data_IF_683061010695
#
_entry.id   IF_683061010695
#
_cell.length_a   1.000
_cell.length_b   1.000
_cell.length_c   1.000
_cell.angle_alpha   90.00
_cell.angle_beta   90.00
_cell.angle_gamma   90.00
#
_symmetry.space_group_name_H-M   'P 1'
#
loop_
_entity.id
_entity.type
_entity.pdbx_description
1 polymer ?
#
# COMPACT_ATOMS: atom_id res chain seq x y z
N UNK A 1 -12.57 19.77 3.74
CA UNK A 1 -12.88 18.87 2.37
C UNK A 1 -11.47 19.40 1.25
N UNK A 2 -11.62 18.74 0.46
CA UNK A 2 -10.56 18.79 -0.43
C UNK A 2 -11.11 19.97 -1.21
N UNK A 3 -10.63 20.30 -2.05
CA UNK A 3 -10.95 21.63 -2.83
C UNK A 3 -11.13 21.04 -3.92
N UNK A 4 -11.39 22.21 -5.07
CA UNK A 4 -11.77 21.80 -6.26
C UNK A 4 -10.38 21.37 -7.35
N UNK A 5 -10.15 20.59 -7.83
CA UNK A 5 -8.95 21.18 -9.37
C UNK A 5 -8.59 21.73 -9.92
N UNK A 6 -7.84 22.76 -10.48
CA UNK A 6 -7.41 24.32 -10.82
C UNK A 6 -6.81 23.94 -12.01
N UNK A 7 -7.30 24.76 -12.96
CA UNK A 7 -6.82 24.98 -14.12
C UNK A 7 -5.47 25.32 -14.62
N UNK A 8 -4.78 24.20 -14.97
CA UNK A 8 -3.69 24.12 -15.62
C UNK A 8 -3.14 24.82 -16.51
N UNK A 9 -1.74 24.98 -17.05
CA UNK A 9 -1.27 25.28 -18.37
C UNK A 9 -2.12 25.13 -19.26
N UNK A 10 -2.29 25.19 -20.83
CA UNK A 10 -2.28 24.88 -21.42
C UNK A 10 -4.10 23.76 -21.58
N UNK A 11 -4.65 24.40 -21.06
CA UNK A 11 -6.29 23.71 -20.28
C UNK A 11 -5.33 22.67 -19.28
N UNK A 12 -4.77 21.29 -19.07
CA UNK A 12 -4.94 20.67 -18.36
C UNK A 12 -5.56 20.91 -17.00
N UNK A 13 -5.96 19.73 -16.49
CA UNK A 13 -6.49 20.30 -14.77
C UNK A 13 -5.59 19.59 -14.32
N UNK A 14 -4.88 20.29 -13.26
CA UNK A 14 -3.98 20.22 -11.75
C UNK A 14 -4.91 19.44 -11.16
N UNK A 15 -3.73 18.65 -10.50
CA UNK A 15 -4.51 17.30 -9.45
C UNK A 15 -3.04 17.07 -8.65
N UNK A 16 -3.03 17.26 -7.51
CA UNK A 16 -2.21 16.63 -6.30
C UNK A 16 -2.51 14.84 -5.85
N UNK A 17 -1.66 14.37 -6.31
CA UNK A 17 -1.83 12.96 -5.23
C UNK A 17 -0.79 12.88 -4.39
N UNK A 18 -0.75 12.39 -3.58
CA UNK A 18 -0.07 11.61 -2.69
C UNK A 18 0.50 10.15 -2.28
N UNK A 19 1.73 9.92 -2.39
CA UNK A 19 2.04 8.35 -2.43
C UNK A 19 2.37 8.11 -0.93
N UNK A 20 2.25 6.95 -0.51
CA UNK A 20 2.63 6.17 0.78
C UNK A 20 3.67 6.13 0.57
N UNK A 21 5.33 6.78 0.21
CA UNK A 21 6.43 5.93 -0.58
C UNK A 21 6.15 5.74 -1.61
N UNK A 22 6.77 6.85 -2.84
CA UNK A 22 6.37 6.75 -4.11
C UNK A 22 7.72 5.38 -4.92
N UNK A 23 8.56 5.46 -3.96
CA UNK A 23 9.70 4.06 -4.74
C UNK A 23 9.27 3.14 -3.88
N UNK A 24 8.34 2.96 -3.43
CA UNK A 24 7.85 1.04 -2.93
C UNK A 24 7.25 0.79 -4.47
N UNK A 25 7.54 -0.40 -4.68
CA UNK A 25 6.69 -1.39 -5.36
C UNK A 25 5.90 -1.58 -5.06
N UNK A 26 4.78 -1.47 -4.13
CA UNK A 26 3.57 -1.69 -4.25
C UNK A 26 2.87 -0.30 -4.40
N UNK A 27 3.12 0.69 -5.11
CA UNK A 27 2.55 1.83 -5.65
C UNK A 27 3.60 2.25 -6.90
N UNK A 28 3.90 1.21 -7.37
CA UNK A 28 4.38 1.35 -8.82
C UNK A 28 3.82 1.80 -10.03
N UNK A 29 2.39 1.58 -9.75
CA UNK A 29 1.45 2.49 -10.83
C UNK A 29 1.39 3.58 -10.77
N UNK A 30 1.96 4.56 -9.69
CA UNK A 30 1.84 5.84 -9.65
C UNK A 30 2.65 6.72 -10.43
N UNK A 31 3.69 6.40 -10.37
CA UNK A 31 5.16 7.04 -10.77
C UNK A 31 5.47 7.11 -12.20
N UNK A 32 5.03 4.94 -12.38
CA UNK A 32 5.24 4.51 -13.99
C UNK A 32 3.81 5.02 -14.73
N UNK A 33 2.69 5.48 -14.28
CA UNK A 33 1.38 6.38 -15.15
C UNK A 33 1.77 7.55 -15.27
N UNK A 34 2.63 8.08 -14.52
CA UNK A 34 3.06 9.64 -14.80
C UNK A 34 4.61 9.67 -15.77
N UNK A 35 5.59 8.52 -16.01
CA UNK A 35 6.75 8.55 -16.66
C UNK A 35 6.24 8.01 -17.73
N UNK A 36 4.96 6.70 -18.26
CA UNK A 36 4.28 6.37 -19.50
C UNK A 36 3.67 7.82 -19.93
N UNK A 37 3.45 8.81 -19.30
CA UNK A 37 2.96 10.08 -19.87
C UNK A 37 1.10 9.82 -19.91
N UNK A 38 0.40 8.72 -19.25
CA UNK A 38 -0.99 8.51 -19.47
C UNK A 38 -1.52 9.58 -18.78
N UNK A 39 -1.12 9.99 -17.61
CA UNK A 39 -1.40 10.84 -16.77
C UNK A 39 -2.16 12.56 -18.12
N UNK A 40 -1.25 12.64 -18.81
CA UNK A 40 -1.10 13.93 -19.69
C UNK A 40 -2.09 13.62 -20.70
N UNK A 41 -2.09 12.43 -21.35
CA UNK A 41 -2.87 12.16 -22.25
C UNK A 41 -4.47 12.10 -22.10
N UNK A 42 -4.84 12.17 -20.67
CA UNK A 42 -5.92 12.50 -20.01
C UNK A 42 -6.35 14.05 -19.85
N UNK A 43 -5.27 14.79 -20.23
CA UNK A 43 -5.30 16.25 -19.95
C UNK A 43 -5.33 16.59 -18.64
N UNK A 44 -4.62 16.19 -17.44
CA UNK A 44 -4.13 15.66 -16.68
C UNK A 44 -2.54 16.44 -16.15
N UNK A 45 -2.52 17.51 -15.19
CA UNK A 45 -0.97 17.69 -14.65
C UNK A 45 -1.24 17.06 -13.49
N UNK A 46 -0.99 15.93 -13.21
CA UNK A 46 -0.73 15.40 -12.17
C UNK A 46 0.88 15.60 -11.06
N UNK A 47 0.51 16.05 -9.86
CA UNK A 47 2.00 16.22 -9.13
C UNK A 47 2.04 15.23 -8.47
N UNK A 48 2.82 14.34 -8.33
CA UNK A 48 2.69 13.25 -6.98
C UNK A 48 3.66 13.61 -6.35
N UNK A 49 3.32 13.80 -5.02
CA UNK A 49 3.71 13.86 -3.51
C UNK A 49 4.20 12.67 -2.95
N UNK A 50 5.09 12.88 -2.27
CA UNK A 50 5.26 11.28 -1.39
C UNK A 50 5.66 11.50 0.19
N UNK A 51 5.10 11.02 0.68
CA UNK A 51 5.27 10.59 2.47
C UNK A 51 5.91 9.23 2.91
N UNK A 52 7.09 9.22 3.60
CA UNK A 52 7.38 7.55 3.74
C UNK A 52 6.36 7.13 4.30
N UNK A 53 5.34 7.37 4.87
CA UNK A 53 4.42 5.70 5.30
C UNK A 53 3.13 6.22 5.32
N UNK A 54 2.13 5.24 4.95
CA UNK A 54 0.82 5.21 4.53
C UNK A 54 -0.21 6.18 6.01
N UNK A 55 0.33 5.97 7.14
CA UNK A 55 -0.49 6.99 8.08
C UNK A 55 -0.15 8.72 7.33
N UNK A 56 1.26 9.10 7.12
CA UNK A 56 1.31 10.53 6.91
C UNK A 56 0.74 10.66 5.66
N UNK A 57 0.54 9.77 4.23
CA UNK A 57 -0.02 10.32 3.63
C UNK A 57 -1.65 10.79 3.57
N UNK A 58 -2.62 9.21 4.25
CA UNK A 58 -3.89 9.49 4.41
C UNK A 58 -4.09 10.63 5.24
N UNK A 59 -2.95 11.15 6.38
CA UNK A 59 -3.27 12.70 6.85
C UNK A 59 -3.21 13.79 6.15
N UNK A 60 -2.80 13.99 4.62
CA UNK A 60 -2.77 14.96 4.06
C UNK A 60 -3.88 14.94 3.08
N UNK A 61 -4.29 13.73 3.01
CA UNK A 61 -5.79 13.80 2.51
C UNK A 61 -7.08 14.51 3.24
N UNK A 62 -6.75 13.95 4.57
CA UNK A 62 -7.92 14.71 5.59
C UNK A 62 -7.73 16.13 6.14
N UNK A 63 -6.42 16.37 5.63
CA UNK A 63 -6.23 17.94 6.13
C UNK A 63 -6.27 19.00 4.92
N UNK A 64 -7.25 18.35 3.46
CA UNK A 64 -7.07 18.84 2.27
C UNK A 64 -6.21 18.85 1.63
N UNK A 65 -4.71 19.16 1.72
CA UNK A 65 -3.39 19.25 0.90
C UNK A 65 -3.48 18.75 -0.62
N UNK A 66 -4.37 17.67 -0.57
CA UNK A 66 -4.02 16.70 -1.66
C UNK A 66 -5.77 16.67 -2.28
N UNK A 67 -5.77 15.50 -3.68
CA UNK A 67 -6.92 15.50 -3.65
C UNK A 67 -7.05 14.26 -4.10
N UNK A 68 -6.03 12.92 -3.83
CA UNK A 68 -6.22 11.89 -3.50
C UNK A 68 -4.71 11.51 -2.78
N UNK A 69 -4.57 10.13 -2.72
CA UNK A 69 -4.05 8.88 -1.93
C UNK A 69 -3.54 7.90 -2.73
N UNK A 70 -2.35 7.81 -3.14
CA UNK A 70 -1.84 6.26 -3.43
C UNK A 70 -1.68 5.67 -2.15
N UNK A 71 -2.38 4.22 -1.89
CA UNK A 71 -2.36 3.97 -0.38
C UNK A 71 -2.60 2.78 -0.19
N UNK A 72 -2.90 1.85 1.07
CA UNK A 72 -4.12 1.29 0.95
C UNK A 72 -5.20 1.08 1.48
N UNK A 73 -6.01 0.31 1.21
CA UNK A 73 -7.56 0.47 0.92
C UNK A 73 -8.22 0.05 2.38
N UNK A 74 -7.14 -0.55 3.45
CA UNK A 74 -7.68 -0.54 5.15
C UNK A 74 -7.96 0.48 5.78
N UNK A 75 -7.16 1.62 5.38
CA UNK A 75 -7.44 3.09 5.85
C UNK A 75 -8.93 3.67 5.43
N UNK A 76 -9.68 3.06 4.10
CA UNK A 76 -10.80 4.14 4.39
C UNK A 76 -11.87 3.30 5.15
N UNK A 77 -11.88 1.93 5.45
CA UNK A 77 -12.66 1.14 6.65
C UNK A 77 -12.19 2.11 7.73
N UNK A 78 -10.91 2.02 8.45
CA UNK A 78 -10.57 3.09 9.70
C UNK A 78 -11.13 4.23 9.93
N UNK A 79 -10.71 4.85 8.69
CA UNK A 79 -11.48 6.40 8.63
C UNK A 79 -13.11 6.77 9.01
N UNK A 80 -13.85 5.09 8.24
CA UNK A 80 -14.96 5.20 8.27
C UNK A 80 -15.53 5.20 9.90
N UNK A 81 -14.82 4.47 10.85
CA UNK A 81 -15.04 4.64 12.23
C UNK A 81 -14.62 5.62 12.87
N UNK A 82 -14.26 7.30 12.50
CA UNK A 82 -14.23 8.11 12.41
C UNK A 82 -14.58 9.02 12.03
N UNK A 83 -15.56 8.70 11.42
CA UNK A 83 -16.67 9.39 11.20
C UNK A 83 -16.84 10.41 9.34
N UNK A 84 -15.25 9.66 9.04
CA UNK A 84 -14.54 10.08 7.00
C UNK A 84 -15.33 9.04 6.25
N UNK A 85 -15.90 9.24 5.01
CA UNK A 85 -16.17 9.07 4.29
C UNK A 85 -15.54 9.31 2.93
N UNK A 86 -14.01 7.94 2.88
CA UNK A 86 -13.32 8.21 2.08
C UNK A 86 -13.34 6.75 1.02
N UNK A 87 -13.26 6.65 -0.18
CA UNK A 87 -13.76 5.31 -1.19
C UNK A 87 -12.26 5.14 -2.18
N UNK A 88 -12.18 3.96 -2.55
CA UNK A 88 -10.91 3.17 -3.14
C UNK A 88 -12.14 3.62 -4.68
N UNK A 89 -11.53 4.40 -5.51
CA UNK A 89 -11.90 4.66 -6.95
C UNK A 89 -11.18 3.53 -8.35
N UNK A 90 -10.16 3.21 -7.65
CA UNK A 90 -9.14 2.30 -8.44
C UNK A 90 -8.88 1.38 -7.41
N UNK A 91 -8.80 0.24 -7.86
CA UNK A 91 -8.31 -0.86 -6.58
C UNK A 91 -7.07 -1.56 -7.06
N UNK A 92 -5.59 -1.47 -7.08
CA UNK A 92 -4.77 -2.07 -7.73
C UNK A 92 -3.81 -3.20 -7.62
N UNK A 93 -3.91 -3.57 -6.20
CA UNK A 93 -3.42 -4.63 -5.98
C UNK A 93 -4.26 -5.41 -5.21
N UNK A 94 -4.46 -6.71 -4.77
CA UNK A 94 -5.34 -7.39 -4.53
C UNK A 94 -4.76 -8.42 -3.12
N UNK A 95 -3.74 -7.83 -3.00
CA UNK A 95 -2.33 -8.59 -1.64
C UNK A 95 -2.13 -7.64 -1.54
N UNK A 96 -1.25 -7.41 0.05
CA UNK A 96 -0.65 -6.38 0.63
C UNK A 96 1.01 -5.98 -0.06
N UNK A 97 1.60 -7.25 -0.90
CA UNK A 97 3.16 -6.87 -1.04
C UNK A 97 3.81 -6.53 0.21
N UNK A 98 3.60 -7.18 1.50
CA UNK A 98 3.79 -6.85 2.15
C UNK A 98 4.52 -8.35 3.14
N UNK A 99 6.08 -8.46 3.40
CA UNK A 99 6.29 -9.39 3.74
C UNK A 99 6.97 -8.92 5.33
N UNK A 100 6.93 -9.78 6.63
CA UNK A 100 7.59 -10.32 7.36
C UNK A 100 9.00 -10.80 7.35
N UNK A 101 9.97 -9.92 7.62
CA UNK A 101 11.40 -10.61 7.58
C UNK A 101 11.42 -10.09 9.23
N UNK A 102 12.49 -11.55 9.47
CA UNK A 102 13.15 -11.40 10.46
C UNK A 102 14.75 -11.52 10.58
N UNK A 103 15.57 -10.91 11.20
CA UNK A 103 16.88 -10.34 11.37
C UNK A 103 17.66 -12.07 11.68
N UNK A 104 18.48 -12.27 10.59
CA UNK A 104 19.22 -13.51 10.69
C UNK A 104 20.01 -14.15 11.88
N UNK A 105 20.26 -13.05 12.79
CA UNK A 105 20.89 -13.31 13.96
C UNK A 105 19.43 -14.18 14.60
N UNK A 106 18.07 -13.27 14.56
CA UNK A 106 17.01 -13.75 15.63
C UNK A 106 16.24 -15.13 14.78
N UNK A 107 16.57 -15.72 13.72
CA UNK A 107 15.65 -16.27 13.47
C UNK A 107 15.25 -18.03 13.64
N UNK A 108 16.31 -18.02 14.65
CA UNK A 108 16.16 -19.59 15.28
C UNK A 108 15.65 -19.29 16.56
N UNK A 109 15.47 -18.26 17.06
CA UNK A 109 14.44 -17.77 17.90
C UNK A 109 12.76 -16.99 17.43
N UNK A 110 12.80 -16.84 16.44
CA UNK A 110 11.07 -16.08 15.41
C UNK A 110 10.97 -17.40 14.42
N UNK A 111 10.21 -18.32 14.61
CA UNK A 111 9.75 -19.47 13.80
C UNK A 111 8.38 -19.40 13.16
N UNK A 112 7.64 -18.36 13.33
CA UNK A 112 6.08 -18.70 13.54
C UNK A 112 6.11 -16.71 14.21
N UNK A 113 4.82 -16.23 13.92
CA UNK A 113 4.67 -15.13 14.68
C UNK A 113 3.71 -15.56 16.03
N UNK A 114 3.83 -16.61 16.77
CA UNK A 114 3.45 -16.86 18.18
C UNK A 114 4.39 -16.90 19.44
N UNK A 115 5.81 -16.70 18.46
CA UNK A 115 7.83 -16.06 18.91
C UNK A 115 7.50 -14.45 19.11
N UNK A 116 6.31 -13.84 18.65
CA UNK A 116 6.63 -12.30 18.69
C UNK A 116 6.87 -11.77 19.96
N UNK A 117 5.97 -12.66 20.97
CA UNK A 117 6.16 -12.25 22.82
C UNK A 117 7.57 -11.71 23.01
N UNK A 118 7.58 -10.85 23.56
CA UNK A 118 9.20 -10.00 24.02
C UNK A 118 9.54 -9.78 23.45
N UNK A 119 9.34 -9.72 22.07
CA UNK A 119 10.52 -9.10 20.67
C UNK A 119 9.85 -7.53 20.13
N UNK A 120 10.80 -7.18 19.47
CA UNK A 120 10.83 -5.57 18.88
C UNK A 120 10.44 -5.72 17.72
N UNK A 121 9.36 -5.30 16.96
CA UNK A 121 8.50 -5.64 15.86
C UNK A 121 8.52 -4.26 15.10
N UNK A 122 8.93 -4.36 14.12
CA UNK A 122 9.20 -3.16 13.39
C UNK A 122 8.13 -2.61 12.20
N UNK A 123 7.77 -1.75 12.23
CA UNK A 123 6.50 -1.51 10.90
C UNK A 123 6.90 0.02 10.72
N UNK A 124 5.94 0.63 9.42
CA UNK A 124 6.86 1.93 8.87
C UNK A 124 6.26 3.08 9.93
N UNK A 125 5.40 3.40 10.25
CA UNK A 125 4.49 4.08 11.66
C UNK A 125 3.60 3.75 12.35
N UNK A 126 3.16 4.21 13.26
CA UNK A 126 1.78 3.81 13.94
C UNK A 126 1.07 4.27 13.10
N UNK A 127 -0.24 3.55 12.47
CA UNK A 127 -1.55 3.32 11.96
C UNK A 127 -0.99 2.93 10.47
N UNK A 128 -0.01 2.90 10.09
CA UNK A 128 -0.04 2.35 8.73
C UNK A 128 -0.01 1.14 8.58
N UNK A 129 -0.64 0.39 7.79
CA UNK A 129 -0.93 -0.98 7.56
C UNK A 129 0.25 -2.04 7.73
N UNK A 130 1.38 -1.83 7.53
CA UNK A 130 2.45 -2.43 8.08
C UNK A 130 2.43 -2.57 9.68
N UNK A 131 1.68 -1.51 10.74
CA UNK A 131 1.41 -1.94 11.88
C UNK A 131 0.30 -2.88 11.59
N UNK A 132 -0.81 -2.67 11.13
CA UNK A 132 -2.00 -3.32 11.33
C UNK A 132 -1.91 -4.61 11.08
N UNK A 133 -1.17 -5.40 9.59
CA UNK A 133 -0.41 -6.46 9.88
C UNK A 133 0.07 -7.09 11.12
N UNK A 134 0.86 -6.34 11.27
CA UNK A 134 1.69 -6.75 12.72
C UNK A 134 0.96 -7.55 13.67
N UNK A 135 0.16 -6.36 14.02
CA UNK A 135 -1.26 -6.31 15.45
C UNK A 135 -2.07 -7.99 15.04
N UNK A 136 -2.16 -8.05 14.09
CA UNK A 136 -3.45 -8.98 13.55
C UNK A 136 -2.83 -10.51 13.42
N UNK A 137 -1.34 -10.44 12.93
CA UNK A 137 -0.72 -11.57 13.18
C UNK A 137 -0.32 -12.16 14.34
N UNK A 138 0.33 -10.91 15.31
CA UNK A 138 0.13 -11.12 16.73
C UNK A 138 -1.00 -11.74 17.20
N UNK A 139 -1.68 -11.28 17.36
CA UNK A 139 -3.26 -11.44 17.85
C UNK A 139 -3.66 -12.75 17.68
N UNK A 140 -4.09 -13.08 16.41
CA UNK A 140 -4.22 -14.36 16.10
C UNK A 140 -3.16 -15.44 16.17
N UNK A 141 -2.28 -15.10 16.76
CA UNK A 141 -1.41 -16.15 16.73
C UNK A 141 -1.17 -15.95 18.71
N UNK A 142 -1.94 -15.71 19.09
CA UNK A 142 -2.19 -15.75 20.68
C UNK A 142 -1.09 -14.38 21.46
N UNK A 143 -0.55 -13.90 20.76
CA UNK A 143 0.15 -12.14 21.69
C UNK A 143 -0.57 -11.32 21.41
N UNK A 144 -0.86 -10.63 22.65
CA UNK A 144 -1.55 -9.62 22.57
C UNK A 144 -0.60 -8.22 22.18
N UNK A 145 -1.07 -7.13 21.59
CA UNK A 145 -0.06 -5.94 20.72
C UNK A 145 0.54 -5.37 22.18
N UNK A 146 0.16 -5.63 23.24
CA UNK A 146 0.64 -4.99 24.59
C UNK A 146 2.27 -6.27 25.36
N UNK A 147 2.29 -7.20 24.32
CA UNK A 147 3.19 -8.06 24.87
C UNK A 147 4.43 -7.95 23.85
N UNK A 148 4.53 -7.45 22.80
CA UNK A 148 5.73 -6.74 22.19
C UNK A 148 6.29 -5.61 21.96
N UNK A 149 7.18 -5.10 21.90
CA UNK A 149 7.67 -3.58 21.29
C UNK A 149 7.46 -3.42 20.43
N UNK A 150 6.58 -2.73 19.71
CA UNK A 150 6.37 -1.73 18.49
C UNK A 150 7.39 -0.84 18.17
N UNK A 151 7.99 -0.85 17.01
CA UNK A 151 9.14 0.19 16.66
C UNK A 151 8.79 0.75 15.28
N UNK A 152 8.50 2.48 15.51
CA UNK A 152 8.68 2.93 14.15
C UNK A 152 9.64 3.11 13.11
N UNK A 153 10.19 1.80 12.44
CA UNK A 153 11.42 1.52 11.69
C UNK A 153 11.52 2.36 10.21
N UNK A 154 9.98 2.96 9.60
CA UNK A 154 10.40 3.40 8.70
C UNK A 154 10.49 2.38 7.51
N UNK A 155 11.16 2.86 6.48
CA UNK A 155 11.23 2.02 5.32
C UNK A 155 12.83 2.22 4.30
N UNK A 156 13.30 1.47 3.36
CA UNK A 156 14.20 1.61 2.88
C UNK A 156 15.37 1.50 3.95
N UNK A 157 16.64 2.17 3.78
CA UNK A 157 17.70 2.56 4.68
C UNK A 157 17.17 2.62 6.18
N UNK A 158 16.05 3.36 6.76
CA UNK A 158 15.68 3.61 7.77
C UNK A 158 15.57 2.31 8.35
N UNK A 159 14.80 1.31 7.52
CA UNK A 159 14.40 0.03 7.91
C UNK A 159 15.50 -1.08 8.44
N UNK A 160 16.55 -0.93 7.18
CA UNK A 160 17.45 -1.88 7.17
C UNK A 160 18.82 -0.99 8.52
N UNK A 161 18.43 -0.27 8.84
CA UNK A 161 19.61 0.33 9.95
C UNK A 161 19.12 -0.08 11.06
N UNK A 162 17.57 0.26 10.96
CA UNK A 162 17.05 -0.53 12.64
C UNK A 162 17.24 -2.01 12.82
N UNK A 163 16.85 -3.03 11.42
CA UNK A 163 17.26 -4.12 11.44
C UNK A 163 19.14 -4.68 12.15
N UNK A 164 19.81 -4.16 11.69
CA UNK A 164 21.15 -3.77 11.43
C UNK A 164 21.61 -3.69 12.77
N UNK A 165 20.94 -2.70 13.62
CA UNK A 165 21.55 -1.80 14.88
C UNK A 165 20.56 -2.66 16.16
N UNK A 166 20.06 -3.59 15.44
CA UNK A 166 18.85 -4.32 16.83
C UNK A 166 18.19 -3.33 17.49
N UNK A 167 17.75 -2.98 16.81
CA UNK A 167 16.17 -1.63 16.94
C UNK A 167 15.64 -2.82 16.58
N UNK A 168 15.55 -3.29 15.81
CA UNK A 168 14.27 -4.21 15.83
C UNK A 168 15.09 -5.58 15.81
N UNK A 169 13.96 -6.70 15.59
CA UNK A 169 14.42 -8.68 15.50
C UNK A 169 13.55 -9.01 14.80
N UNK A 170 12.71 -8.31 13.83
CA UNK A 170 11.70 -8.68 12.88
C UNK A 170 11.00 -7.74 12.53
N UNK A 171 10.73 -7.53 11.44
CA UNK A 171 9.48 -6.21 10.89
C UNK A 171 8.53 -6.88 10.10
N UNK A 172 7.86 -5.50 9.32
CA UNK A 172 7.34 -5.65 8.03
C UNK A 172 7.65 -4.94 6.87
N UNK A 173 8.03 -4.80 6.04
CA UNK A 173 8.61 -3.98 5.29
C UNK A 173 8.03 -4.54 3.75
N UNK A 174 8.44 -3.84 2.91
CA UNK A 174 7.85 -4.43 1.18
C UNK A 174 9.22 -3.86 0.32
N UNK A 175 9.04 -4.53 -1.46
CA UNK A 175 10.58 -4.38 -1.86
C UNK A 175 10.41 -2.78 -2.36
N UNK A 176 11.27 -2.54 -2.82
CA UNK A 176 12.48 -3.00 -2.68
C UNK A 176 13.63 -3.09 -1.08
N UNK A 177 13.11 -2.61 -0.39
CA UNK A 177 13.69 -3.13 0.77
C UNK A 177 14.29 -4.40 1.47
N UNK A 178 12.81 -5.66 0.65
CA UNK A 178 13.18 -6.93 0.94
C UNK A 178 14.35 -7.36 0.28
N UNK A 179 14.22 -7.08 -0.97
CA UNK A 179 15.19 -7.57 -1.81
C UNK A 179 16.50 -7.41 -1.44
N UNK A 180 16.67 -5.85 -0.32
CA UNK A 180 18.05 -5.64 -0.16
C UNK A 180 18.30 -6.45 0.78
N UNK A 181 17.92 -6.57 1.65
CA UNK A 181 17.75 -7.59 2.50
C UNK A 181 18.34 -8.84 2.89
N UNK A 182 17.91 -9.43 2.15
CA UNK A 182 17.73 -10.59 1.59
C UNK A 182 19.36 -11.16 0.91
N UNK A 183 19.72 -9.86 -0.30
CA UNK A 183 20.51 -9.80 -0.88
C UNK A 183 21.79 -9.65 -0.43
N UNK A 184 22.01 -8.93 1.26
CA UNK A 184 23.01 -8.57 1.98
C UNK A 184 22.78 -10.07 2.96
N UNK A 185 21.56 -10.99 2.94
CA UNK A 185 21.85 -11.99 4.06
C UNK A 185 21.70 -11.02 5.32
N UNK A 186 21.16 -10.12 5.71
CA UNK A 186 20.76 -9.09 6.85
C UNK A 186 19.26 -9.98 7.40
N UNK A 187 18.15 -10.40 6.76
CA UNK A 187 16.97 -10.52 7.09
C UNK A 187 17.02 -12.24 6.43
N UNK A 188 15.79 -12.68 7.08
CA UNK A 188 15.28 -14.11 6.03
C UNK A 188 13.45 -13.50 6.15
N UNK A 189 12.56 -14.14 5.10
CA UNK A 189 11.69 -14.11 5.38
C UNK A 189 10.80 -14.99 6.21
N UNK A 190 10.08 -14.72 6.96
CA UNK A 190 9.02 -15.22 7.93
C UNK A 190 7.67 -15.36 6.86
N UNK A 191 7.23 -14.49 6.78
CA UNK A 191 6.12 -14.55 5.85
C UNK A 191 5.88 -13.83 4.62
N UNK A 192 5.42 -14.23 3.58
CA UNK A 192 5.66 -13.37 2.48
C UNK A 192 3.89 -13.19 1.67
N UNK A 193 3.68 -12.17 2.10
CA UNK A 193 2.15 -11.99 1.44
C UNK A 193 2.25 -10.81 0.26
N UNK A 194 3.17 -11.50 -0.68
CA UNK A 194 3.16 -10.21 -2.03
C UNK A 194 2.90 -11.72 -2.89
N UNK A 195 2.40 -12.75 -2.98
CA UNK A 195 1.17 -13.52 -3.79
C UNK A 195 0.27 -13.58 -2.56
N UNK A 196 -1.30 -14.57 -3.78
CA UNK A 196 -2.06 -14.57 -3.28
C UNK A 196 -2.05 -16.02 -2.57
N UNK A 197 -1.46 -16.91 -2.81
CA UNK A 197 -1.23 -18.25 -1.88
C UNK A 197 -0.90 -17.90 -0.45
N UNK A 198 0.44 -16.79 -0.37
CA UNK A 198 0.59 -16.29 1.26
C UNK A 198 0.02 -15.64 1.57
N UNK A 199 -0.51 -14.56 1.09
CA UNK A 199 -2.05 -13.96 1.62
C UNK A 199 -3.05 -14.67 2.40
N UNK A 200 -3.32 -15.46 1.49
CA UNK A 200 -4.54 -16.43 2.08
C UNK A 200 -4.01 -17.11 3.00
N UNK A 201 -2.99 -17.79 3.05
CA UNK A 201 -1.97 -18.44 3.92
C UNK A 201 -2.08 -18.03 5.88
N UNK A 202 -2.12 -16.28 5.39
CA UNK A 202 -1.11 -15.36 6.71
C UNK A 202 -2.94 -15.30 7.20
N UNK A 203 -3.60 -14.49 5.97
CA UNK A 203 -4.92 -13.44 6.22
C UNK A 203 -6.24 -14.16 5.99
N UNK A 204 -6.30 -15.38 5.77
CA UNK A 204 -7.35 -16.02 5.56
C UNK A 204 -8.34 -15.98 4.26
N UNK A 205 -7.66 -15.00 3.60
CA UNK A 205 -8.54 -14.82 1.88
C UNK A 205 -7.74 -13.43 1.53
N UNK A 206 -7.98 -12.90 0.01
CA UNK A 206 -7.44 -11.84 -0.42
C UNK A 206 -7.19 -10.68 0.83
N UNK A 207 -6.35 -9.84 0.52
CA UNK A 207 -6.32 -7.96 1.17
C UNK A 207 -6.36 -7.44 0.41
N UNK A 208 -7.19 -6.76 -0.80
CA UNK A 208 -7.00 -5.75 -1.31
C UNK A 208 -6.39 -4.15 -0.36
N UNK A 209 -4.95 -3.94 -1.42
CA UNK A 209 -4.61 -3.40 -0.64
C UNK A 209 -4.75 -1.73 -1.61
N UNK A 210 -2.99 -1.53 -2.19
CA UNK A 210 -2.75 -0.14 -2.78
C UNK A 210 -4.20 -0.15 -3.60
N UNK A 211 -4.22 1.24 -3.70
CA UNK A 211 -5.54 1.51 -4.35
C UNK A 211 -5.25 3.75 -4.84
N UNK A 212 -6.28 3.86 -5.43
CA UNK A 212 -6.37 5.34 -5.06
C UNK A 212 -7.72 5.78 -4.67
N UNK A 213 -7.56 6.32 -3.25
CA UNK A 213 -8.74 6.89 -2.44
C UNK A 213 -8.67 8.15 -2.31
N UNK A 214 -9.76 8.55 -2.60
CA UNK A 214 -10.63 10.19 -2.43
C UNK A 214 -11.47 10.18 -1.64
N UNK A 215 -11.96 11.67 -0.91
CA UNK A 215 -13.24 11.87 -0.46
C UNK A 215 -14.09 11.67 -1.05
N UNK A 216 -15.01 11.16 -0.24
CA UNK A 216 -16.49 10.90 -0.82
C UNK A 216 -16.92 11.78 -1.52
N UNK A 217 -17.25 12.81 -0.72
CA UNK A 217 -17.78 14.34 -1.73
C UNK A 217 -17.21 14.97 -2.90
N UNK A 218 -15.54 14.67 -2.85
CA UNK A 218 -14.74 15.21 -4.01
C UNK A 218 -15.20 13.96 -5.25
N UNK A 219 -15.25 12.77 -4.98
CA UNK A 219 -15.29 11.69 -5.97
C UNK A 219 -16.70 12.38 -6.53
N UNK A 220 -18.17 12.70 -6.20
CA UNK A 220 -19.37 13.02 -6.43
C UNK A 220 -19.15 14.41 -7.05
N UNK A 221 -18.51 14.93 -6.77
CA UNK A 221 -18.53 16.99 -7.67
C UNK A 221 -17.29 16.88 -8.78
N UNK A 222 -16.40 15.64 -8.94
CA UNK A 222 -15.34 15.53 -9.42
C UNK A 222 -15.13 14.69 -10.52
N UNK A 223 -16.58 13.98 -11.07
CA UNK A 223 -16.61 12.50 -11.41
C UNK A 223 -15.89 12.56 -12.65
N UNK A 224 -15.79 13.64 -13.46
CA UNK A 224 -15.03 13.67 -15.02
C UNK A 224 -13.48 13.68 -14.68
N UNK A 225 -12.85 14.36 -13.39
CA UNK A 225 -11.26 13.93 -13.17
C UNK A 225 -10.91 12.56 -12.88
N UNK A 226 -11.94 12.32 -11.77
CA UNK A 226 -11.79 10.79 -11.18
C UNK A 226 -11.67 9.80 -12.04
N UNK A 227 -12.88 9.78 -13.59
CA UNK A 227 -12.69 8.97 -14.31
C UNK A 227 -11.52 9.16 -15.82
N UNK A 228 -10.70 10.20 -15.78
CA UNK A 228 -9.47 10.56 -16.08
C UNK A 228 -8.69 9.66 -15.58
N UNK A 229 -8.62 9.79 -14.03
CA UNK A 229 -7.69 9.53 -12.91
C UNK A 229 -8.06 7.35 -13.42
N UNK A 230 -8.92 7.19 -13.37
CA UNK A 230 -8.91 5.43 -13.16
C UNK A 230 -8.55 5.78 -15.14
N UNK A 231 -8.91 6.21 -16.06
CA UNK A 231 -8.12 5.65 -16.91
C UNK A 231 -6.83 5.40 -17.16
N UNK A 232 -6.23 6.41 -16.48
CA UNK A 232 -4.83 6.52 -16.68
C UNK A 232 -4.09 4.73 -15.79
N UNK A 233 -4.61 4.88 -14.46
CA UNK A 233 -4.10 3.72 -13.64
C UNK A 233 -4.54 2.39 -14.13
N UNK A 234 -5.90 2.23 -14.90
CA UNK A 234 -5.79 0.93 -15.70
C UNK A 234 -5.15 0.78 -16.46
N UNK A 235 -5.01 1.49 -17.62
CA UNK A 235 -3.85 1.94 -18.72
C UNK A 235 -2.16 0.76 -18.29
N UNK A 236 -1.95 1.74 -16.59
CA UNK A 236 -1.11 1.89 -16.36
C UNK A 236 -0.95 -0.02 -16.06
N UNK A 237 -1.86 -0.23 -15.08
CA UNK A 237 -1.90 -1.79 -14.54
C UNK A 237 -1.91 -3.04 -15.84
N UNK A 238 -2.50 -2.51 -17.09
CA UNK A 238 -2.42 -3.39 -18.40
C UNK A 238 -1.09 -3.64 -18.51
N UNK A 239 -0.14 -1.81 -18.42
CA UNK A 239 1.05 -2.02 -19.19
C UNK A 239 2.32 -3.09 -18.00
N UNK A 240 1.61 -2.66 -16.31
CA UNK A 240 2.68 -3.65 -15.29
C UNK A 240 2.26 -5.35 -16.25
N UNK A 241 0.79 -5.48 -16.30
CA UNK A 241 0.69 -6.96 -16.40
C UNK A 241 1.13 -7.83 -17.99
N UNK A 242 1.38 -6.55 -18.53
CA UNK A 242 2.15 -7.12 -20.20
C UNK A 242 3.55 -6.53 -20.58
N UNK A 243 4.21 -6.10 -19.33
CA UNK A 243 5.50 -6.23 -19.93
C UNK A 243 6.27 -6.70 -18.53
N UNK A 244 8.02 -7.44 -18.93
CA UNK A 244 8.63 -8.03 -17.88
C UNK A 244 9.26 -6.47 -16.90
N UNK A 245 9.75 -6.98 -15.77
CA UNK A 245 10.13 -6.60 -14.67
C UNK A 245 11.10 -5.74 -15.26
N UNK A 246 11.75 -6.00 -16.37
CA UNK A 246 13.07 -4.97 -16.39
C UNK A 246 12.50 -4.10 -17.97
N UNK A 247 11.67 -4.36 -18.62
CA UNK A 247 11.03 -3.29 -19.13
C UNK A 247 10.61 -2.13 -18.03
N UNK A 248 9.74 -2.66 -17.04
CA UNK A 248 9.35 -1.91 -16.11
C UNK A 248 10.27 -0.68 -15.57
N UNK A 249 11.01 -1.62 -14.99
CA UNK A 249 12.32 -0.51 -14.41
C UNK A 249 13.10 0.63 -15.01
N UNK A 250 13.13 0.21 -16.32
CA UNK A 250 13.72 0.90 -17.74
C UNK A 250 13.08 2.50 -17.69
N UNK A 251 11.48 2.43 -17.39
CA UNK A 251 10.45 3.11 -17.47
C UNK A 251 10.67 4.13 -16.24
N UNK A 252 11.09 3.51 -15.23
CA UNK A 252 11.49 4.52 -13.60
C UNK A 252 12.33 5.33 -13.51
N UNK A 253 12.53 6.37 -12.55
CA UNK A 253 13.50 6.98 -12.31
C UNK A 253 14.97 6.44 -11.75
N UNK A 254 15.96 6.62 -12.18
CA UNK A 254 16.94 6.10 -12.25
C UNK A 254 17.49 5.52 -10.44
N UNK A 255 16.95 6.86 -9.68
CA UNK A 255 17.76 6.43 -8.32
C UNK A 255 16.12 5.73 -7.71
N UNK A 256 15.45 5.60 -8.57
CA UNK A 256 14.99 4.11 -7.53
C UNK A 256 15.67 2.87 -7.79
N UNK A 257 16.24 2.99 -7.93
CA UNK A 257 17.19 1.54 -8.31
C UNK A 257 18.07 1.43 -7.20
N UNK A 258 18.53 2.53 -6.58
CA UNK A 258 19.41 2.97 -5.48
C UNK A 258 20.91 2.07 -5.94
N UNK A 259 21.37 2.58 -7.44
CA UNK A 259 22.60 1.94 -7.68
C UNK A 259 22.75 0.25 -8.22
N UNK A 260 21.99 -0.04 -8.07
CA UNK A 260 21.61 -1.50 -8.19
C UNK A 260 20.48 -2.16 -9.18
N UNK A 261 20.31 -1.56 -10.45
CA UNK A 261 19.60 -1.59 -11.05
C UNK A 261 18.94 -3.31 -11.29
N UNK A 262 20.00 -4.23 -11.42
CA UNK A 262 19.65 -5.83 -11.46
C UNK A 262 18.89 -6.09 -10.29
N UNK A 263 19.05 -5.62 -8.60
CA UNK A 263 18.10 -6.08 -7.57
C UNK A 263 16.62 -5.16 -7.83
N UNK A 264 16.70 -4.06 -8.52
CA UNK A 264 15.35 -3.32 -8.74
C UNK A 264 14.46 -3.76 -9.33
N UNK A 265 15.39 -5.06 -10.57
CA UNK A 265 14.47 -5.52 -11.59
C UNK A 265 13.65 -6.66 -10.53
N UNK A 266 14.60 -7.44 -9.90
CA UNK A 266 14.36 -8.72 -8.87
C UNK A 266 13.13 -8.15 -8.36
N UNK A 267 13.35 -6.69 -7.27
CA UNK A 267 12.15 -6.46 -6.50
C UNK A 267 11.02 -6.69 -7.48
N UNK A 268 11.08 -5.76 -8.47
CA UNK A 268 9.91 -5.71 -9.01
C UNK A 268 9.33 -7.32 -9.55
N UNK A 269 10.13 -7.94 -10.44
CA UNK A 269 9.81 -9.09 -10.56
C UNK A 269 8.83 -9.94 -9.51
N UNK A 270 9.62 -10.18 -8.01
CA UNK A 270 9.17 -10.65 -7.02
C UNK A 270 7.53 -9.94 -6.46
N UNK A 271 7.41 -8.96 -7.11
CA UNK A 271 5.91 -7.91 -6.37
C UNK A 271 5.21 -7.83 -7.44
N UNK A 272 5.63 -7.62 -8.43
CA UNK A 272 4.60 -6.97 -9.53
C UNK A 272 3.01 -8.03 -9.58
N UNK A 273 3.05 -9.44 -9.66
CA UNK A 273 2.38 -10.16 -9.31
C UNK A 273 0.85 -9.92 -8.58
N UNK A 274 1.10 -9.02 -7.43
CA UNK A 274 -0.05 -8.68 -6.67
C UNK A 274 -0.91 -7.25 -6.98
N UNK A 275 -0.50 -6.90 -8.82
CA UNK A 275 -1.55 -6.18 -9.34
C UNK A 275 -2.52 -6.91 -10.22
N UNK A 276 -3.71 -6.61 -9.95
CA UNK A 276 -4.78 -6.86 -10.77
C UNK A 276 -4.38 -6.15 -12.28
N UNK A 277 -5.09 -6.44 -13.26
CA UNK A 277 -5.30 -5.97 -14.72
C UNK A 277 -6.86 -5.27 -15.00
N UNK A 278 -7.52 -4.63 -13.96
CA UNK A 278 -8.85 -4.03 -14.06
C UNK A 278 -9.23 -2.82 -13.43
N UNK A 279 -8.40 -2.90 -12.26
CA UNK A 279 -8.75 -1.94 -11.07
C UNK A 279 -9.77 -2.31 -10.46
N UNK A 280 -10.88 -3.13 -10.70
CA UNK A 280 -11.59 -3.79 -10.04
C UNK A 280 -11.48 -4.53 -8.10
N UNK A 281 -12.29 -3.95 -7.59
CA UNK A 281 -12.14 -4.25 -6.49
C UNK A 281 -12.98 -5.57 -6.19
N UNK A 282 -12.44 -6.87 -5.16
CA UNK A 282 -13.30 -8.35 -5.41
C UNK A 282 -13.58 -8.23 -3.88
N UNK A 283 -14.90 -8.50 -4.74
CA UNK A 283 -16.09 -7.68 -2.82
C UNK A 283 -15.42 -8.99 -1.69
N UNK A 284 -14.93 -9.87 -2.39
CA UNK A 284 -15.02 -10.78 -0.74
C UNK A 284 -13.48 -10.47 -0.86
N UNK A 285 -12.52 -9.69 -1.33
CA UNK A 285 -11.64 -9.25 -0.44
C UNK A 285 -11.44 -8.14 0.41
N UNK A 286 -12.42 -7.32 -0.06
CA UNK A 286 -13.08 -5.96 1.22
C UNK A 286 -13.27 -6.19 2.07
N UNK A 287 -14.26 -7.30 2.18
CA UNK A 287 -14.87 -8.07 3.38
C UNK A 287 -13.70 -9.20 4.09
N UNK A 288 -12.45 -9.11 3.58
CA UNK A 288 -11.69 -9.97 4.70
C UNK A 288 -11.12 -8.72 4.84
N UNK A 289 -10.58 -8.37 4.26
CA UNK A 289 -9.89 -6.54 5.02
C UNK A 289 -10.70 -6.31 5.96
N UNK A 290 -12.00 -6.20 6.64
CA UNK A 290 -12.70 -5.93 7.41
C UNK A 290 -12.66 -7.00 8.54
N UNK A 291 -12.85 -8.35 8.02
CA UNK A 291 -12.83 -9.11 9.37
C UNK A 291 -11.33 -8.93 9.38
N UNK A 292 -10.56 -8.85 8.83
CA UNK A 292 -8.64 -8.79 9.46
C UNK A 292 -8.39 -7.63 10.67
N UNK A 293 -10.00 -5.87 10.48
CA UNK A 293 -9.24 -4.88 11.30
C UNK A 293 -10.51 -5.58 12.19
N UNK A 294 -11.08 -6.51 11.94
CA UNK A 294 -12.14 -6.81 13.26
C UNK A 294 -11.25 -7.76 14.72
N UNK A 295 -10.34 -8.45 13.85
CA UNK A 295 -9.55 -9.04 14.84
C UNK A 295 -9.09 -8.19 15.99
N UNK A 296 -8.01 -7.17 15.29
CA UNK A 296 -7.28 -6.25 16.41
C UNK A 296 -7.60 -4.73 16.92
N UNK A 297 -8.43 -4.26 15.74
CA UNK A 297 -8.40 -3.08 15.83
C UNK A 297 -9.37 -2.41 16.83
N UNK A 298 -9.08 -1.22 17.69
CA UNK A 298 -10.25 -0.99 18.51
C UNK A 298 -10.83 -0.57 18.32
N UNK A 299 -11.17 0.58 16.98
CA UNK A 299 -12.15 1.07 16.34
C UNK A 299 -13.10 -0.14 15.53
N UNK A 300 -12.96 -1.07 15.23
CA UNK A 300 -13.29 -1.96 14.62
C UNK A 300 -14.33 -3.22 14.92
N UNK A 301 -13.29 -4.08 16.14
CA UNK A 301 -13.32 -5.16 17.39
C UNK A 301 -15.14 -5.07 17.62
N UNK A 302 -15.75 -5.92 17.25
CA UNK A 302 -17.18 -5.58 17.88
C UNK A 302 -18.28 -5.17 17.38
N UNK A 303 -17.42 -4.06 16.47
CA UNK A 303 -18.59 -3.22 15.45
C UNK A 303 -18.17 -2.95 14.29
N UNK A 304 -18.44 -5.16 13.71
CA UNK A 304 -17.85 -5.21 12.40
C UNK A 304 -18.99 -4.41 11.17
N UNK A 305 -20.14 -4.98 12.30
CA UNK A 305 -21.06 -4.86 11.49
C UNK A 305 -22.10 -2.93 11.48
N UNK A 306 -21.38 -2.25 11.35
CA UNK A 306 -21.46 -1.39 11.75
C UNK A 306 -20.63 -0.18 10.55
N UNK A 307 -19.88 -0.97 9.92
CA UNK A 307 -19.63 -0.49 8.86
C UNK A 307 -19.82 -1.02 7.73
N UNK A 308 -20.17 0.28 6.87
CA UNK A 308 -20.79 0.11 5.37
C UNK A 308 -19.60 -0.37 4.75
N UNK A 309 -19.41 -0.97 3.91
CA UNK A 309 -18.04 -1.13 2.72
C UNK A 309 -18.64 -0.44 1.32
N UNK A 310 -19.89 -0.80 1.00
CA UNK A 310 -20.22 -0.13 0.39
C UNK A 310 -19.78 1.40 0.06
N UNK A 311 -19.50 2.24 1.15
CA UNK A 311 -18.92 3.50 0.97
C UNK A 311 -17.28 3.70 0.87
N UNK A 312 -17.18 2.49 1.10
CA UNK A 312 -15.42 2.29 1.23
C UNK A 312 -14.40 2.38 -0.06
N UNK A 313 -15.28 2.10 -1.15
CA UNK A 313 -15.11 1.33 -2.78
C UNK A 313 -15.45 1.37 -3.74
N UNK A 314 -15.18 2.13 -5.02
CA UNK A 314 -16.60 1.68 -6.22
C UNK A 314 -15.97 1.86 -6.94
N UNK A 315 -17.13 0.65 -8.15
CA UNK A 315 -16.29 0.28 -9.14
C UNK A 315 -16.75 1.06 -10.36
N UNK A 316 -17.18 2.20 -10.36
CA UNK A 316 -18.18 2.91 -11.00
C UNK A 316 -17.30 3.33 -12.59
N UNK A 317 -15.75 4.13 -11.79
CA UNK A 317 -14.81 4.21 -12.92
C UNK A 317 -14.31 3.54 -13.67
N UNK A 318 -14.17 2.67 -12.70
CA UNK A 318 -12.47 1.71 -13.70
C UNK A 318 -13.92 0.44 -14.53
N UNK A 319 -15.40 0.76 -14.51
CA UNK A 319 -15.71 -0.35 -15.61
C UNK A 319 -15.93 0.81 -16.84
N UNK A 320 -15.83 1.85 -16.90
CA UNK A 320 -16.17 2.73 -17.98
C UNK A 320 -15.23 3.29 -18.58
N UNK A 321 -13.92 2.40 -18.06
CA UNK A 321 -12.48 3.24 -18.87
C UNK A 321 -12.09 2.80 -20.80
N UNK A 322 -11.66 3.91 -20.56
CA UNK A 322 -11.77 3.14 -22.06
C UNK A 322 -9.84 3.68 -22.89
#
# INVERSE_FOLDING_TARGET
GTGAPTQGANGSTDVKIMVGGVEKVIYLPAKLADQLGYFKDQGLNVQILTEPAGATAENSLIAGDVHGVVGFYDHTIDLQTKGKCITSVVQMADVPGEVEVVATSKADAIKSPADFKGKKLGFTSPGSSTDFLTQYLATKNGVATSEYTGVKAGAGTTFISALDNNGIDAGMTTDPTVAQLLDTKKAKILLDMRTVQGTQAALGGLYPASSLYMDCAFVEQHKDVVQKLANAFVKTLGYVNTHSAQEIAAQMPKDFAGGNMDLYVKSINDSKGMFNTDGKMKADGAKNVLEVLSQFSPNVKGKKDNIDLSKTYTTEFVTKVQ
#
